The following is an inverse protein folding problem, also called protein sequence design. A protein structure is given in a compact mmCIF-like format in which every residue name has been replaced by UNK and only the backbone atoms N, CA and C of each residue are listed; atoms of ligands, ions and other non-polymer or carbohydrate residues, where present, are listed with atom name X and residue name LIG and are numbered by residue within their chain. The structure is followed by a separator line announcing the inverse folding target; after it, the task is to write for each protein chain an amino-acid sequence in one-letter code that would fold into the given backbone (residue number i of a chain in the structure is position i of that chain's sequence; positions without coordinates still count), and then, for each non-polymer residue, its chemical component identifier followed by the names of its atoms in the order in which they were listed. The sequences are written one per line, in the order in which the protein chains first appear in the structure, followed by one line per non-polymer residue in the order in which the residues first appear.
data_IF_564870557224
#
_entry.id   IF_564870557224
#
_cell.length_a   1.000
_cell.length_b   1.000
_cell.length_c   1.000
_cell.angle_alpha   90.00
_cell.angle_beta   90.00
_cell.angle_gamma   90.00
#
_symmetry.space_group_name_H-M   'P 1'
#
loop_
_entity.id
_entity.type
_entity.pdbx_description
1 polymer ?
#
# COMPACT_ATOMS: atom_id res chain seq x y z
N UNK A 1 -10.38 25.26 4.61
CA UNK A 1 -10.08 23.77 4.31
C UNK A 1 -9.56 23.30 5.81
N UNK A 2 -9.65 21.79 5.81
CA UNK A 2 -9.80 20.70 7.10
C UNK A 2 -8.21 20.85 7.36
N UNK A 3 -7.35 21.61 8.56
CA UNK A 3 -6.14 21.28 8.78
C UNK A 3 -5.50 19.47 9.03
N UNK A 4 -6.67 18.83 9.31
CA UNK A 4 -6.36 17.33 8.98
C UNK A 4 -5.69 16.61 7.75
N UNK A 5 -6.47 17.27 6.66
CA UNK A 5 -6.16 16.80 5.19
C UNK A 5 -4.71 17.46 4.74
N UNK A 6 -4.11 18.43 5.27
CA UNK A 6 -3.08 19.44 5.24
C UNK A 6 -1.79 18.09 6.01
N UNK A 7 -2.14 17.98 6.95
CA UNK A 7 -1.23 16.93 8.39
C UNK A 7 -0.91 15.45 7.43
N UNK A 8 -2.62 15.19 6.98
CA UNK A 8 -2.46 14.14 6.06
C UNK A 8 -1.61 13.89 4.96
N UNK A 9 -1.33 15.03 4.11
CA UNK A 9 -0.45 15.02 2.74
C UNK A 9 1.14 15.36 3.33
N UNK A 10 1.48 16.24 4.61
CA UNK A 10 2.71 16.31 4.71
C UNK A 10 3.04 15.01 4.92
N UNK A 11 2.57 13.97 6.26
CA UNK A 11 2.56 12.73 6.33
C UNK A 11 2.85 11.73 4.95
N UNK A 12 2.56 11.68 4.13
CA UNK A 12 2.26 10.62 3.35
C UNK A 12 3.31 11.27 1.99
N UNK A 13 3.18 12.57 2.15
CA UNK A 13 4.92 12.90 1.18
C UNK A 13 6.06 12.79 2.29
N UNK A 14 6.02 12.76 3.30
CA UNK A 14 7.78 12.65 3.64
C UNK A 14 8.09 10.80 4.11
N UNK A 15 6.33 10.26 4.18
CA UNK A 15 6.70 8.88 4.16
C UNK A 15 6.88 8.31 2.70
N UNK A 16 6.38 8.68 1.66
CA UNK A 16 6.65 8.26 0.28
C UNK A 16 8.72 8.89 -0.26
N UNK A 17 8.65 10.18 0.16
CA UNK A 17 9.82 10.74 -0.10
C UNK A 17 10.89 10.36 0.55
N UNK A 18 11.25 10.43 1.85
CA UNK A 18 11.90 10.42 3.05
C UNK A 18 12.04 8.57 4.07
N UNK A 19 11.48 7.84 3.81
CA UNK A 19 10.86 6.61 4.24
C UNK A 19 11.01 5.40 2.89
N UNK A 20 10.33 5.78 1.95
CA UNK A 20 10.83 5.11 1.55
C UNK A 20 11.55 5.34 -0.13
N UNK A 21 11.72 6.71 0.18
CA UNK A 21 12.55 7.08 -0.92
C UNK A 21 12.12 6.77 -2.73
N UNK A 22 10.93 6.97 -2.73
CA UNK A 22 10.03 6.92 -3.68
C UNK A 22 10.32 7.67 -5.13
N UNK A 23 10.96 7.22 -6.33
CA UNK A 23 11.27 7.78 -7.36
C UNK A 23 9.77 8.03 -8.70
N UNK A 24 10.45 9.19 -9.49
CA UNK A 24 9.69 9.85 -10.56
C UNK A 24 9.81 8.18 -11.66
N UNK A 25 8.55 7.59 -11.92
CA UNK A 25 8.37 6.93 -12.85
C UNK A 25 7.90 5.01 -12.26
N UNK A 26 8.43 4.97 -10.86
CA UNK A 26 8.48 4.13 -10.39
C UNK A 26 6.70 3.65 -9.89
N UNK A 27 6.07 2.72 -9.95
CA UNK A 27 4.79 2.21 -9.65
C UNK A 27 4.25 1.59 -8.10
N UNK A 28 3.52 3.02 -7.64
CA UNK A 28 3.14 2.98 -6.57
C UNK A 28 1.86 1.86 -6.15
N UNK A 29 1.62 0.73 -5.48
CA UNK A 29 0.52 0.40 -5.43
C UNK A 29 -0.10 0.13 -3.69
N UNK A 30 -0.97 1.03 -3.61
CA UNK A 30 -1.89 1.01 -2.19
C UNK A 30 -3.03 -0.17 -2.25
N UNK A 31 -3.14 -0.75 -1.29
CA UNK A 31 -3.99 -1.54 -0.93
C UNK A 31 -4.97 -1.57 0.37
N UNK A 32 -6.23 -1.71 0.07
CA UNK A 32 -7.09 -0.59 1.36
C UNK A 32 -8.41 -1.88 1.15
N UNK A 33 -9.11 -1.27 2.33
CA UNK A 33 -9.91 -2.33 2.77
C UNK A 33 -11.51 -1.11 2.69
N UNK A 34 -12.13 -1.42 3.03
CA UNK A 34 -13.90 -0.84 3.06
C UNK A 34 -13.84 0.14 4.57
N UNK A 35 -12.60 -0.34 5.50
CA UNK A 35 -12.96 0.75 6.42
C UNK A 35 -11.59 1.66 6.98
N UNK A 36 -10.44 1.22 5.64
CA UNK A 36 -9.85 2.55 5.21
C UNK A 36 -9.59 3.93 5.50
N UNK A 37 -9.54 4.30 5.68
CA UNK A 37 -9.88 5.79 6.10
C UNK A 37 -9.08 6.66 4.77
N UNK A 38 -10.34 6.99 4.13
CA UNK A 38 -10.08 7.45 2.75
C UNK A 38 -9.12 8.88 2.81
N UNK A 39 -9.11 9.54 3.34
CA UNK A 39 -8.91 10.49 3.60
C UNK A 39 -6.71 10.11 3.62
N UNK A 40 -6.09 9.28 4.12
CA UNK A 40 -4.96 9.05 3.42
C UNK A 40 -4.10 8.42 2.32
N UNK A 41 -5.37 7.71 1.96
CA UNK A 41 -5.40 7.18 0.98
C UNK A 41 -5.15 8.34 -0.33
N UNK A 42 -5.87 9.22 -0.46
CA UNK A 42 -6.32 10.31 -1.33
C UNK A 42 -4.67 11.41 -0.87
N UNK A 43 -4.49 11.33 0.34
CA UNK A 43 -2.74 12.24 0.63
C UNK A 43 -1.74 11.07 -0.21
N UNK A 44 -1.84 9.75 -0.26
CA UNK A 44 -0.43 9.07 -1.02
C UNK A 44 -0.84 9.04 -2.08
N UNK A 45 -1.74 8.82 -2.73
CA UNK A 45 -2.16 8.85 -4.17
C UNK A 45 -1.58 10.42 -4.96
N UNK A 46 -1.92 11.50 -4.11
CA UNK A 46 -1.33 13.01 -4.29
C UNK A 46 0.04 13.06 -4.07
N UNK A 47 0.51 12.61 -2.89
CA UNK A 47 2.17 12.44 -2.65
C UNK A 47 3.23 11.91 -3.55
N UNK A 48 2.14 10.54 -4.07
CA UNK A 48 3.20 9.50 -5.08
C UNK A 48 3.31 10.60 -6.28
N UNK A 49 2.16 11.52 -7.05
CA UNK A 49 1.93 12.06 -7.85
C UNK A 49 2.79 12.69 -8.04
N UNK A 50 2.62 14.00 -6.75
CA UNK A 50 3.84 15.45 -6.80
C UNK A 50 5.46 14.61 -7.01
N UNK A 51 5.77 13.40 -6.59
CA UNK A 51 7.10 12.73 -6.37
C UNK A 51 7.33 11.99 -8.36
N UNK A 52 6.21 12.43 -8.95
CA UNK A 52 6.35 11.63 -10.51
C UNK A 52 6.36 10.43 -10.68
N UNK A 53 5.33 9.55 -9.29
CA UNK A 53 5.17 7.78 -9.68
C UNK A 53 4.23 8.14 -9.97
N UNK A 54 3.87 6.87 -10.73
CA UNK A 54 2.42 6.17 -11.35
C UNK A 54 1.82 5.70 -10.09
N UNK A 55 0.46 6.08 -10.02
CA UNK A 55 -0.12 4.97 -8.35
C UNK A 55 -1.31 4.62 -8.67
N UNK A 56 -1.40 3.15 -8.11
CA UNK A 56 -2.79 3.04 -8.11
C UNK A 56 -3.53 1.86 -6.87
N UNK A 57 -4.65 2.38 -6.50
CA UNK A 57 -5.33 1.69 -5.74
C UNK A 57 -6.36 0.22 -5.24
N UNK A 58 -5.95 -0.61 -5.18
CA UNK A 58 -6.16 -2.04 -4.88
C UNK A 58 -7.57 -2.02 -3.82
N UNK A 59 -8.71 -2.05 -3.80
CA UNK A 59 -9.45 -2.11 -2.39
C UNK A 59 -10.29 -3.78 -2.41
N UNK A 60 -9.50 -4.14 -1.14
CA UNK A 60 -9.92 -5.51 -0.82
C UNK A 60 -11.26 -5.61 -0.02
N UNK A 61 -12.27 -6.77 -0.44
CA UNK A 61 -13.26 -6.96 0.59
C UNK A 61 -12.37 -7.36 2.38
N UNK A 62 -13.51 -6.65 3.22
CA UNK A 62 -13.11 -7.25 4.52
C UNK A 62 -12.65 -8.61 5.47
N UNK A 63 -11.90 -8.70 5.25
CA UNK A 63 -11.39 -10.11 5.79
C UNK A 63 -11.18 -10.20 7.10
N UNK A 64 -11.87 -11.52 7.99
CA UNK A 64 -11.59 -12.24 9.32
C UNK A 64 -10.00 -12.70 9.24
N UNK A 65 -9.47 -13.06 10.51
CA UNK A 65 -7.75 -12.68 10.71
C UNK A 65 -7.79 -14.51 10.02
N UNK A 66 -8.96 -15.23 9.61
CA UNK A 66 -8.66 -16.69 8.71
C UNK A 66 -8.18 -16.53 7.45
N UNK A 67 -7.89 -15.12 7.22
CA UNK A 67 -8.11 -15.22 5.37
C UNK A 67 -7.07 -13.47 5.37
N UNK A 68 -6.33 -13.28 6.39
CA UNK A 68 -5.69 -12.14 6.28
C UNK A 68 -4.69 -12.40 5.45
N UNK A 69 -3.82 -13.73 5.21
CA UNK A 69 -2.55 -13.96 4.57
C UNK A 69 -3.25 -14.75 2.26
N UNK A 70 -4.24 -14.14 2.33
CA UNK A 70 -4.91 -14.77 1.29
C UNK A 70 -5.57 -13.34 -0.11
N UNK A 71 -4.64 -13.33 -1.02
CA UNK A 71 -4.83 -12.35 -1.85
C UNK A 71 -5.30 -13.01 -2.93
N UNK A 72 -6.55 -11.61 -3.38
CA UNK A 72 -6.56 -12.18 -5.14
C UNK A 72 -5.75 -12.54 -6.21
N UNK A 73 -5.42 -13.03 -6.84
CA UNK A 73 -4.61 -13.59 -7.77
C UNK A 73 -4.15 -12.42 -8.60
N UNK A 74 -5.32 -10.89 -9.06
CA UNK A 74 -4.88 -9.99 -9.39
C UNK A 74 -3.95 -9.09 -8.43
N UNK A 75 -4.21 -8.96 -7.00
CA UNK A 75 -3.11 -8.27 -6.33
C UNK A 75 -1.84 -9.32 -6.25
N UNK A 76 -1.77 -10.49 -6.07
CA UNK A 76 -0.58 -11.32 -6.21
C UNK A 76 0.54 -10.57 -7.37
N UNK A 77 -0.26 -10.19 -8.27
CA UNK A 77 0.86 -10.21 -9.28
C UNK A 77 1.10 -8.87 -9.69
N UNK A 78 0.43 -8.06 -8.68
CA UNK A 78 0.52 -6.11 -9.14
C UNK A 78 1.91 -6.02 -7.79
N UNK A 79 1.87 -6.60 -6.61
CA UNK A 79 2.60 -7.25 -5.91
C UNK A 79 3.73 -7.60 -6.18
N UNK A 80 3.68 -8.48 -6.96
CA UNK A 80 4.95 -8.98 -7.51
C UNK A 80 6.06 -7.57 -8.30
N UNK A 81 5.03 -7.03 -9.20
CA UNK A 81 5.52 -5.80 -10.25
C UNK A 81 5.72 -4.52 -9.53
N UNK A 82 5.20 -3.90 -9.05
CA UNK A 82 4.99 -2.70 -8.10
C UNK A 82 6.23 -2.54 -7.83
N UNK A 83 7.20 -1.20 -7.84
CA UNK A 83 8.14 -1.00 -7.14
C UNK A 83 7.60 -0.75 -5.93
N UNK A 84 6.85 -0.25 -5.41
CA UNK A 84 6.48 0.22 -3.80
C UNK A 84 4.96 -0.13 -3.60
N UNK A 85 4.76 -1.34 -2.48
CA UNK A 85 3.94 -1.34 -1.99
C UNK A 85 3.66 -0.57 -0.30
N UNK A 86 1.92 -0.48 -0.30
CA UNK A 86 1.71 -0.01 0.84
C UNK A 86 0.54 -0.62 1.24
N UNK A 87 0.03 -1.52 2.22
CA UNK A 87 -0.99 -2.08 3.04
C UNK A 87 -1.29 -0.48 3.75
N UNK A 88 -2.41 -0.26 3.90
CA UNK A 88 -3.65 0.04 4.68
C UNK A 88 -4.67 -0.55 5.09
N UNK A 89 -4.56 -1.63 5.14
CA UNK A 89 -5.99 -2.96 5.18
C UNK A 89 -6.26 -2.92 7.08
N UNK A 90 -7.15 -2.63 7.27
CA UNK A 90 -7.55 -2.27 8.99
C UNK A 90 -7.88 -3.85 9.41
N UNK A 91 -8.65 -4.28 8.77
CA UNK A 91 -8.86 -5.84 9.23
C UNK A 91 -8.16 -7.13 8.75
N UNK A 92 -7.63 -6.92 7.36
CA UNK A 92 -6.72 -8.12 7.04
C UNK A 92 -5.07 -7.80 7.58
N UNK A 93 -4.39 -8.29 8.15
CA UNK A 93 -3.22 -8.21 8.42
C UNK A 93 -2.28 -7.98 7.00
N UNK A 94 -2.88 -7.89 6.03
CA UNK A 94 -2.30 -7.70 4.53
C UNK A 94 -0.56 -7.52 4.26
N UNK A 95 -0.31 -6.58 5.40
CA UNK A 95 0.62 -5.66 5.31
C UNK A 95 2.06 -6.38 5.02
N UNK A 96 2.45 -8.20 5.43
CA UNK A 96 2.93 -8.66 5.76
C UNK A 96 3.07 -9.96 4.88
N UNK A 97 2.02 -10.74 4.82
CA UNK A 97 1.92 -12.49 4.84
C UNK A 97 1.54 -12.86 3.15
N UNK A 98 2.78 -12.34 2.40
CA UNK A 98 2.50 -12.99 0.61
C UNK A 98 3.14 -14.47 1.02
N UNK A 99 2.39 -15.55 0.81
CA UNK A 99 2.71 -16.66 0.75
C UNK A 99 3.95 -16.88 0.00
N UNK A 100 4.37 -16.06 -0.55
CA UNK A 100 5.90 -16.21 -1.80
C UNK A 100 7.06 -15.40 -1.28
N UNK A 101 6.52 -14.51 0.00
CA UNK A 101 7.57 -14.09 1.08
C UNK A 101 7.61 -15.18 2.06
N UNK A 102 6.74 -16.15 2.07
CA UNK A 102 7.36 -17.63 3.27
C UNK A 102 7.87 -18.14 2.10
N UNK A 103 7.80 -18.09 1.31
CA UNK A 103 8.55 -19.46 0.43
C UNK A 103 9.96 -18.91 0.39
N UNK A 104 10.53 -17.80 -0.07
CA UNK A 104 11.79 -16.78 0.02
C UNK A 104 12.44 -17.36 1.38
N UNK A 105 11.76 -16.84 2.63
CA UNK A 105 12.14 -16.67 3.61
C UNK A 105 12.81 -18.48 4.33
N UNK A 106 11.72 -19.46 3.45
CA UNK A 106 12.39 -20.87 3.60
C UNK A 106 13.41 -21.21 2.78
N UNK A 107 13.42 -19.77 1.19
CA UNK A 107 14.95 -20.52 0.52
C UNK A 107 16.25 -19.99 1.13
N UNK A 108 16.02 -18.85 2.00
CA UNK A 108 17.51 -18.50 2.96
C UNK A 108 18.06 -19.62 3.99
N UNK A 109 17.11 -20.27 4.47
CA UNK A 109 17.43 -21.43 5.36
C UNK A 109 18.36 -22.53 4.89
#
# INVERSE_FOLDING_TARGET
MDNRIIECFERAYYLLDKCMGVKKGEEVLIVTDPQTDTRMVDALMGAANTLGAECGVYMMPIRGKDKATIFPKSLELGMEKCDVFIGMTTSSGAAIYNNRLKELINEKN
#
